data_IF_340202931158
#
_entry.id   IF_340202931158
#
_cell.length_a   1.000
_cell.length_b   1.000
_cell.length_c   1.000
_cell.angle_alpha   90.00
_cell.angle_beta   90.00
_cell.angle_gamma   90.00
#
_symmetry.space_group_name_H-M   'P 1'
#
loop_
_entity.id
_entity.type
_entity.pdbx_description
1 polymer ?
#
# COMPACT_ATOMS: atom_id res chain seq x y z
N UNK A 1 -24.95 7.37 -24.96
CA UNK A 1 -24.40 7.26 -23.93
C UNK A 1 -23.75 5.74 -24.22
N UNK A 2 -22.59 6.00 -23.87
CA UNK A 2 -21.97 4.62 -24.51
C UNK A 2 -21.65 3.96 -22.80
N UNK A 3 -22.96 2.66 -22.70
CA UNK A 3 -22.84 1.74 -21.53
C UNK A 3 -21.41 1.31 -21.60
N UNK A 4 -20.41 1.06 -20.62
CA UNK A 4 -19.25 0.43 -20.86
C UNK A 4 -19.77 -0.86 -19.94
N UNK A 5 -20.11 -2.01 -20.36
CA UNK A 5 -20.42 -2.80 -19.68
C UNK A 5 -19.46 -3.89 -19.53
N UNK A 6 -18.02 -3.60 -19.34
CA UNK A 6 -16.63 -4.18 -19.42
C UNK A 6 -16.17 -3.36 -17.81
N UNK A 7 -16.69 -2.39 -16.95
CA UNK A 7 -16.40 -1.70 -15.73
C UNK A 7 -16.94 -2.70 -14.30
N UNK A 8 -17.93 -3.76 -14.60
CA UNK A 8 -17.89 -4.93 -13.58
C UNK A 8 -17.08 -6.02 -13.79
N UNK A 9 -15.78 -6.01 -14.46
CA UNK A 9 -15.07 -7.24 -14.27
C UNK A 9 -13.79 -6.76 -13.79
N UNK A 10 -12.93 -5.32 -13.41
CA UNK A 10 -12.01 -5.01 -13.24
C UNK A 10 -11.91 -5.41 -11.49
N UNK A 11 -11.53 -6.19 -11.03
CA UNK A 11 -11.38 -5.89 -9.23
C UNK A 11 -10.53 -4.66 -9.12
N UNK A 12 -9.72 -4.50 -10.09
CA UNK A 12 -8.53 -3.04 -9.79
C UNK A 12 -9.35 -2.26 -10.64
N UNK A 13 -9.77 -0.84 -9.72
CA UNK A 13 -10.48 0.35 -10.19
C UNK A 13 -9.49 1.27 -10.72
N UNK A 14 -10.01 1.60 -12.40
CA UNK A 14 -9.13 2.32 -13.07
C UNK A 14 -9.02 3.51 -13.14
N UNK A 15 -7.37 3.35 -12.96
CA UNK A 15 -6.97 4.98 -12.50
C UNK A 15 -6.01 5.50 -13.45
N UNK A 16 -6.85 7.02 -13.62
CA UNK A 16 -6.54 8.24 -14.82
C UNK A 16 -5.56 8.90 -14.11
N UNK A 17 -4.68 8.56 -12.87
CA UNK A 17 -3.87 9.28 -12.18
C UNK A 17 -2.62 8.68 -12.32
N UNK A 18 -2.71 7.91 -12.52
CA UNK A 18 -1.10 7.08 -12.64
C UNK A 18 0.00 7.92 -13.81
N UNK A 19 -0.24 8.30 -14.79
CA UNK A 19 0.93 9.31 -15.54
C UNK A 19 1.52 10.52 -14.58
N UNK A 20 0.31 10.95 -14.30
CA UNK A 20 0.74 12.47 -13.28
C UNK A 20 1.59 12.01 -11.96
N UNK A 21 1.07 11.09 -11.38
CA UNK A 21 1.65 10.41 -10.34
C UNK A 21 2.89 10.03 -10.11
N UNK A 22 2.97 8.90 -11.51
CA UNK A 22 4.67 8.29 -12.13
C UNK A 22 5.54 9.64 -12.11
N UNK A 23 5.04 10.94 -12.81
CA UNK A 23 5.92 12.18 -12.89
C UNK A 23 5.96 12.86 -11.82
N UNK A 24 4.95 12.74 -11.00
CA UNK A 24 5.39 13.47 -9.55
C UNK A 24 6.31 12.71 -8.44
N UNK A 25 6.24 11.47 -8.05
CA UNK A 25 6.91 10.58 -7.50
C UNK A 25 8.67 10.90 -8.12
N UNK A 26 8.87 10.89 -9.81
CA UNK A 26 10.22 11.04 -9.99
C UNK A 26 10.91 12.34 -9.66
N UNK A 27 9.82 13.24 -9.65
CA UNK A 27 10.22 14.92 -9.52
C UNK A 27 10.77 14.82 -7.66
N UNK A 28 9.96 14.15 -7.13
CA UNK A 28 10.23 13.69 -5.42
C UNK A 28 11.70 13.12 -5.28
N UNK A 29 12.12 12.06 -6.18
CA UNK A 29 12.91 11.52 -6.48
C UNK A 29 12.80 10.32 -5.66
N UNK A 30 11.60 9.46 -5.17
CA UNK A 30 11.40 8.00 -4.67
C UNK A 30 10.56 7.75 -5.41
N UNK A 31 10.29 6.25 -4.61
CA UNK A 31 9.50 5.08 -5.32
C UNK A 31 10.23 4.26 -6.57
N UNK A 32 11.85 4.74 -6.76
CA UNK A 32 12.63 4.14 -7.84
C UNK A 32 13.32 2.75 -7.02
N UNK A 33 13.49 3.23 -5.56
CA UNK A 33 14.73 2.41 -4.86
C UNK A 33 14.15 2.48 -3.26
N UNK A 34 14.72 1.22 -2.71
CA UNK A 34 14.52 1.09 -0.81
C UNK A 34 14.74 2.55 -0.11
N UNK A 35 14.14 2.83 0.29
CA UNK A 35 14.43 4.11 1.64
C UNK A 35 14.55 3.77 3.04
N UNK A 36 15.84 4.26 3.56
CA UNK A 36 15.90 3.24 5.38
C UNK A 36 14.99 3.79 6.04
N UNK A 37 14.66 5.51 5.86
CA UNK A 37 13.34 5.92 6.38
C UNK A 37 12.21 5.64 6.42
N UNK A 38 11.63 5.21 5.24
CA UNK A 38 10.31 4.61 4.96
C UNK A 38 10.30 2.82 5.97
N UNK A 39 11.34 2.10 5.30
CA UNK A 39 11.67 0.96 6.24
C UNK A 39 11.24 1.36 8.07
N UNK A 40 11.81 2.40 8.26
CA UNK A 40 11.78 2.93 9.93
C UNK A 40 10.22 3.31 10.30
N UNK A 41 9.72 3.89 9.07
CA UNK A 41 8.66 4.43 8.94
C UNK A 41 7.44 3.24 9.17
N UNK A 42 7.94 2.33 8.06
CA UNK A 42 6.79 1.06 8.20
C UNK A 42 7.14 0.35 9.04
N UNK A 43 8.09 0.11 10.46
CA UNK A 43 8.42 -0.46 10.91
C UNK A 43 7.72 0.04 12.20
N UNK A 44 7.41 1.48 12.31
CA UNK A 44 6.71 2.13 13.52
C UNK A 44 5.16 1.77 13.16
N UNK A 45 4.90 2.41 12.03
CA UNK A 45 3.56 1.24 11.92
C UNK A 45 2.81 0.57 11.99
N UNK A 46 3.69 -0.78 11.66
CA UNK A 46 3.97 -1.89 12.13
C UNK A 46 3.43 -1.96 13.92
N UNK A 47 4.39 -1.36 14.75
CA UNK A 47 4.36 -1.15 16.08
C UNK A 47 3.05 -0.57 16.54
N UNK A 48 2.49 0.43 15.45
CA UNK A 48 1.74 1.30 16.30
C UNK A 48 0.33 0.71 15.94
N UNK A 49 -0.12 -0.14 15.05
CA UNK A 49 -0.77 -1.08 14.66
C UNK A 49 -1.14 -2.19 15.14
N UNK A 50 -0.09 -2.70 15.84
CA UNK A 50 0.16 -4.21 16.04
C UNK A 50 0.16 -5.27 14.90
N UNK A 51 0.24 -5.00 13.63
CA UNK A 51 0.29 -5.55 12.60
C UNK A 51 1.65 -6.18 12.37
N UNK A 52 2.00 -7.57 12.04
CA UNK A 52 3.49 -8.01 11.42
C UNK A 52 3.82 -7.18 10.13
N UNK A 53 2.91 -7.08 9.35
CA UNK A 53 3.45 -6.77 8.03
C UNK A 53 3.29 -5.43 7.87
N UNK A 54 3.28 -4.70 7.25
CA UNK A 54 3.45 -2.35 6.77
C UNK A 54 4.55 -2.37 6.19
N UNK A 55 3.57 -1.20 4.87
CA UNK A 55 4.65 -0.98 3.82
C UNK A 55 3.83 0.61 3.63
N UNK A 56 5.07 1.53 3.06
CA UNK A 56 5.27 2.40 2.38
C UNK A 56 5.31 1.92 1.02
N UNK A 57 3.82 2.06 0.39
CA UNK A 57 3.83 1.81 -1.06
C UNK A 57 3.36 2.42 -2.23
N UNK A 58 4.01 2.84 -3.23
CA UNK A 58 4.27 3.62 -4.61
C UNK A 58 3.33 2.76 -5.32
N UNK A 59 2.92 3.15 -6.74
CA UNK A 59 2.13 2.52 -7.64
C UNK A 59 3.02 3.92 -8.59
N UNK A 60 3.18 2.55 -9.61
CA UNK A 60 3.50 3.15 -11.03
C UNK A 60 2.69 2.89 -12.46
N UNK A 61 2.89 2.70 -13.28
CA UNK A 61 2.28 2.50 -14.22
C UNK A 61 1.59 1.20 -14.51
N UNK A 62 3.12 0.22 -14.02
CA UNK A 62 2.98 -1.32 -14.54
C UNK A 62 2.88 -2.05 -13.28
N UNK A 63 3.03 -1.19 -12.04
CA UNK A 63 3.43 -2.28 -10.61
C UNK A 63 3.23 -1.64 -9.63
N UNK A 64 3.66 -2.08 -8.18
CA UNK A 64 3.46 -1.75 -6.86
C UNK A 64 4.81 -1.47 -6.30
N UNK A 65 5.45 -0.28 -5.85
CA UNK A 65 6.85 -0.69 -5.46
C UNK A 65 6.61 0.02 -4.17
N UNK A 66 7.25 -1.16 -2.71
CA UNK A 66 6.88 -1.11 -1.66
C UNK A 66 8.68 -0.56 -1.27
N UNK A 67 8.71 0.53 -1.47
CA UNK A 67 9.97 2.03 -0.72
C UNK A 67 10.16 1.93 0.76
N UNK A 68 9.14 1.48 1.77
CA UNK A 68 9.52 1.07 2.93
C UNK A 68 8.09 -0.37 3.06
N UNK A 69 9.14 -1.51 3.80
CA UNK A 69 8.38 -2.48 4.26
C UNK A 69 9.27 -2.92 5.40
N UNK A 70 8.22 -2.87 6.03
CA UNK A 70 8.53 -4.32 7.73
C UNK A 70 7.94 -5.18 7.81
N UNK A 71 8.52 -6.41 7.65
CA UNK A 71 8.12 -7.96 7.92
C UNK A 71 8.78 -8.47 9.17
N UNK A 72 8.02 -9.38 9.59
CA UNK A 72 8.44 -10.46 10.97
C UNK A 72 9.69 -10.68 11.15
N UNK A 73 10.56 -11.50 9.95
CA UNK A 73 11.72 -11.68 9.67
C UNK A 73 12.58 -10.79 9.04
N UNK A 74 12.63 -9.62 9.42
CA UNK A 74 13.21 -7.97 8.79
C UNK A 74 13.13 -7.60 7.94
N UNK A 75 13.84 -6.61 6.90
CA UNK A 75 14.18 -6.36 5.75
C UNK A 75 14.32 -6.87 4.60
N UNK A 76 15.29 -7.57 4.87
CA UNK A 76 16.17 -8.71 4.16
C UNK A 76 15.54 -9.62 3.03
N UNK A 77 15.34 -8.88 1.57
CA UNK A 77 14.53 -9.41 0.51
C UNK A 77 15.90 -9.76 -0.56
N UNK A 78 14.90 -11.44 -0.27
CA UNK A 78 15.93 -12.19 -1.77
C UNK A 78 15.26 -11.74 -2.97
N UNK A 79 15.79 -10.97 -3.80
CA UNK A 79 15.49 -11.36 -5.59
C UNK A 79 14.72 -11.79 -6.01
N UNK A 80 13.63 -11.57 -6.26
CA UNK A 80 12.19 -11.68 -6.91
C UNK A 80 11.91 -13.11 -5.59
N UNK A 81 10.38 -12.84 -5.19
CA UNK A 81 9.76 -13.89 -4.53
C UNK A 81 8.56 -13.13 -5.07
N UNK A 82 7.95 -14.30 -5.96
CA UNK A 82 6.38 -13.99 -5.76
C UNK A 82 5.67 -14.44 -4.89
N UNK A 83 4.34 -13.71 -4.89
CA UNK A 83 3.46 -14.41 -4.12
C UNK A 83 3.43 -15.28 -3.18
N UNK A 84 3.89 -15.89 -3.04
CA UNK A 84 4.24 -17.68 -3.09
C UNK A 84 4.38 -17.73 -1.48
N UNK A 85 4.92 -16.47 -0.67
CA UNK A 85 5.78 -16.54 0.14
C UNK A 85 5.93 -16.35 1.73
N UNK A 86 4.48 -16.35 1.81
CA UNK A 86 3.75 -15.76 3.25
C UNK A 86 3.33 -17.38 4.14
N UNK A 87 3.93 -18.36 3.46
CA UNK A 87 3.43 -19.46 4.19
C UNK A 87 4.60 -20.79 4.54
N UNK A 88 6.15 -19.60 4.71
CA UNK A 88 6.84 -20.84 4.94
C UNK A 88 8.55 -19.95 4.35
N UNK A 89 8.86 -19.13 5.33
CA UNK A 89 10.64 -18.79 5.16
C UNK A 89 11.28 -18.33 4.16
N UNK A 90 10.24 -17.66 3.12
CA UNK A 90 10.48 -16.96 1.99
C UNK A 90 10.19 -15.21 2.47
N UNK A 91 10.95 -14.06 1.75
CA UNK A 91 11.38 -12.97 2.08
C UNK A 91 9.83 -12.62 1.48
N UNK A 92 9.39 -11.22 1.84
CA UNK A 92 8.57 -10.22 1.16
C UNK A 92 9.08 -9.69 0.06
N UNK A 93 8.60 -9.69 -1.40
CA UNK A 93 9.14 -8.92 -2.35
C UNK A 93 8.89 -7.71 -2.20
N UNK A 94 8.99 -6.78 -2.21
CA UNK A 94 9.49 -5.05 -2.47
C UNK A 94 8.39 -4.98 -3.58
N UNK A 95 8.44 -5.77 -4.73
CA UNK A 95 7.75 -5.52 -5.88
C UNK A 95 6.34 -6.50 -6.15
N UNK A 96 5.52 -5.64 -6.18
CA UNK A 96 3.78 -6.96 -6.04
C UNK A 96 3.04 -6.32 -7.71
N UNK A 97 2.44 -7.13 -8.54
CA UNK A 97 1.76 -6.47 -9.72
C UNK A 97 0.45 -5.52 -8.94
N UNK A 98 0.37 -4.49 -10.04
CA UNK A 98 -0.48 -3.04 -9.92
C UNK A 98 -2.02 -3.58 -9.27
N UNK A 99 -2.33 -4.56 -9.75
CA UNK A 99 -3.71 -5.13 -9.73
C UNK A 99 -3.69 -5.82 -8.63
N UNK A 100 -2.97 -6.46 -7.91
CA UNK A 100 -3.26 -7.23 -6.46
C UNK A 100 -3.24 -6.31 -5.17
N UNK A 101 -3.86 -6.55 -4.51
CA UNK A 101 -3.96 -6.35 -2.82
C UNK A 101 -4.97 -5.07 -2.94
N UNK A 102 -4.76 -4.18 -2.12
CA UNK A 102 -5.95 -3.57 -1.00
C UNK A 102 -5.38 -2.02 -2.08
N UNK A 103 -3.90 -1.72 -1.25
CA UNK A 103 -3.94 -0.08 -2.18
C UNK A 103 -4.29 0.48 -3.23
N UNK A 104 -3.91 -0.50 -4.62
CA UNK A 104 -4.71 -0.11 -5.67
C UNK A 104 -6.33 0.67 -5.43
N UNK A 105 -6.98 0.42 -4.48
CA UNK A 105 -8.52 0.84 -4.71
C UNK A 105 -7.84 1.82 -3.74
N UNK A 106 -7.28 1.89 -2.49
CA UNK A 106 -7.07 3.18 -1.89
C UNK A 106 -6.85 4.36 -2.55
N UNK A 107 -5.87 4.20 -3.36
CA UNK A 107 -5.18 5.26 -4.33
C UNK A 107 -6.40 5.55 -5.38
N UNK A 108 -6.98 5.10 -5.87
CA UNK A 108 -7.99 5.36 -6.85
C UNK A 108 -9.23 6.11 -6.09
N UNK A 109 -9.64 5.36 -5.00
CA UNK A 109 -10.96 5.69 -4.83
C UNK A 109 -10.10 7.59 -3.54
N UNK A 110 -9.12 7.84 -3.32
CA UNK A 110 -8.00 8.83 -2.52
C UNK A 110 -9.36 8.77 -1.16
N UNK A 111 -9.51 7.36 0.16
CA UNK A 111 -9.70 7.45 1.19
C UNK A 111 -9.22 6.10 1.60
N UNK A 112 -9.02 6.77 3.35
CA UNK A 112 -8.36 5.05 3.91
C UNK A 112 -9.51 4.13 4.04
N UNK A 113 -8.84 2.90 3.94
CA UNK A 113 -9.71 1.80 4.03
C UNK A 113 -9.34 0.89 5.43
N UNK A 114 -10.35 0.36 5.87
CA UNK A 114 -10.12 -0.45 6.91
C UNK A 114 -11.03 -2.06 6.60
N UNK A 115 -10.66 -3.29 6.32
CA UNK A 115 -10.92 -4.77 6.30
C UNK A 115 -10.42 -5.05 7.66
N UNK A 116 -11.51 -5.42 8.68
CA UNK A 116 -11.45 -5.94 9.72
C UNK A 116 -11.39 -8.07 9.62
N UNK A 117 -11.56 -8.55 8.49
CA UNK A 117 -11.67 -9.78 7.78
C UNK A 117 -12.13 -9.58 6.39
N UNK A 118 -10.81 -9.38 5.42
CA UNK A 118 -11.01 -9.33 4.21
C UNK A 118 -12.18 -10.50 3.06
N UNK A 119 -12.76 -11.43 4.13
CA UNK A 119 -13.47 -12.65 3.69
C UNK A 119 -15.00 -11.99 3.70
N UNK A 120 -15.17 -11.17 4.47
CA UNK A 120 -16.44 -10.47 5.26
C UNK A 120 -17.05 -9.44 3.76
N UNK A 121 -15.85 -9.31 2.97
CA UNK A 121 -16.03 -8.32 1.79
C UNK A 121 -16.33 -9.34 0.43
N UNK A 122 -17.23 -9.62 -0.15
CA UNK A 122 -17.27 -10.35 -1.71
C UNK A 122 -16.86 -9.50 -2.51
N UNK A 123 -16.70 -8.15 -2.18
CA UNK A 123 -16.43 -7.20 -3.80
C UNK A 123 -14.32 -7.42 -3.84
N UNK A 124 -13.59 -8.39 -2.96
CA UNK A 124 -12.22 -8.54 -2.45
C UNK A 124 -11.83 -10.14 -3.21
N UNK A 125 -13.28 -11.26 -3.13
CA UNK A 125 -13.22 -12.24 -3.22
C UNK A 125 -11.92 -12.35 -4.82
N UNK A 126 -11.02 -13.27 -4.48
CA UNK A 126 -10.38 -13.62 -5.44
C UNK A 126 -9.25 -12.79 -6.01
N UNK A 127 -8.99 -12.05 -5.34
CA UNK A 127 -7.52 -11.00 -4.97
C UNK A 127 -6.63 -12.11 -4.42
N UNK A 128 -5.40 -12.19 -5.64
CA UNK A 128 -4.61 -13.31 -5.00
C UNK A 128 -3.77 -13.07 -3.56
N UNK A 129 -3.66 -11.79 -3.19
CA UNK A 129 -3.34 -11.61 -1.98
C UNK A 129 -3.99 -12.55 -0.16
N UNK A 130 -5.67 -12.65 -0.63
CA UNK A 130 -6.43 -13.59 0.47
C UNK A 130 -6.17 -15.04 0.10
N UNK A 131 -5.86 -15.84 -1.58
CA UNK A 131 -5.63 -16.53 -1.77
C UNK A 131 -4.70 -17.34 -1.33
N UNK A 132 -3.25 -16.71 -1.47
CA UNK A 132 -2.14 -17.24 -1.76
C UNK A 132 -1.53 -16.85 -0.39
N UNK A 133 -1.37 -15.84 0.36
CA UNK A 133 -0.79 -14.92 0.98
C UNK A 133 -1.62 -15.36 2.23
N UNK A 134 -2.85 -15.59 2.26
CA UNK A 134 -3.89 -15.69 3.57
C UNK A 134 -4.04 -14.66 4.58
N UNK A 135 -3.74 -13.57 3.88
CA UNK A 135 -4.10 -12.24 4.60
C UNK A 135 -5.56 -12.25 4.73
N UNK A 136 -6.08 -11.67 6.44
CA UNK A 136 -7.22 -12.05 6.68
C UNK A 136 -7.65 -10.47 7.09
N UNK A 137 -6.64 -9.38 7.17
CA UNK A 137 -7.49 -8.14 7.67
C UNK A 137 -6.20 -6.70 6.77
N UNK A 138 -7.01 -5.76 6.43
CA UNK A 138 -6.02 -4.96 5.83
C UNK A 138 -6.53 -3.62 6.31
N UNK A 139 -5.67 -2.16 6.63
CA UNK A 139 -5.83 -1.19 6.83
C UNK A 139 -4.52 -0.35 6.02
N UNK A 140 -5.29 1.31 5.49
CA UNK A 140 -4.66 1.86 4.22
C UNK A 140 -4.96 2.64 4.38
N UNK A 141 -3.88 3.73 4.17
CA UNK A 141 -4.24 5.22 3.70
C UNK A 141 -3.80 5.68 2.60
N UNK A 142 -3.91 6.53 1.85
CA UNK A 142 -3.17 7.13 0.77
C UNK A 142 -2.57 8.89 0.88
N UNK A 143 -1.27 8.37 0.57
CA UNK A 143 -0.46 9.54 0.48
C UNK A 143 -0.62 10.74 -0.63
N UNK A 144 -1.86 11.44 0.19
CA UNK A 144 -1.77 13.25 -0.59
C UNK A 144 -1.00 14.18 -0.68
N UNK A 145 -0.23 14.44 -1.91
CA UNK A 145 0.74 15.55 -1.48
C UNK A 145 -0.01 16.73 -1.59
N UNK A 146 0.56 18.11 -1.60
CA UNK A 146 0.70 18.90 -1.56
C UNK A 146 -0.29 19.75 -3.03
N UNK A 147 0.23 18.95 -4.18
CA UNK A 147 -0.15 19.25 -5.57
C UNK A 147 -1.42 18.46 -5.64
N UNK A 148 -2.03 17.84 -4.21
CA UNK A 148 -3.72 17.26 -4.69
C UNK A 148 -2.76 15.61 -5.16
N UNK A 149 -1.87 15.17 -5.67
CA UNK A 149 -1.54 13.61 -5.91
C UNK A 149 -1.39 12.77 -5.01
N UNK A 150 -2.20 11.91 -5.56
CA UNK A 150 -2.57 11.01 -4.36
C UNK A 150 -1.12 9.83 -4.96
N UNK A 151 0.32 9.89 -4.25
CA UNK A 151 1.52 9.51 -4.56
C UNK A 151 1.32 7.50 -4.27
N UNK A 152 0.63 7.12 -3.54
CA UNK A 152 0.78 5.86 -3.31
C UNK A 152 -0.29 5.75 -1.59
N UNK A 153 0.69 4.71 -0.86
CA UNK A 153 -0.30 4.26 0.35
C UNK A 153 0.34 3.80 1.28
N UNK A 154 0.15 4.26 3.04
CA UNK A 154 0.68 3.56 3.62
C UNK A 154 -0.47 2.13 4.02
N UNK A 155 -0.03 1.14 4.51
CA UNK A 155 -0.43 -0.12 4.85
C UNK A 155 -0.28 -0.76 5.95
N UNK A 156 -0.70 -1.24 6.12
CA UNK A 156 -0.51 -3.04 7.56
C UNK A 156 -1.67 -3.96 7.10
N UNK A 157 -0.94 -5.30 6.73
CA UNK A 157 -1.47 -6.25 6.45
C UNK A 157 -1.30 -7.54 7.88
N UNK A 158 -2.55 -8.54 8.03
CA UNK A 158 -2.52 -9.40 8.88
C UNK A 158 -3.11 -10.79 8.43
N UNK A 159 -2.53 -11.50 9.24
CA UNK A 159 -3.05 -12.69 8.80
C UNK A 159 -4.08 -13.18 9.54
N UNK A 160 -4.57 -12.20 10.73
CA UNK A 160 -5.22 -12.82 11.47
C UNK A 160 -6.35 -11.47 10.78
N UNK A 161 -8.14 -11.62 11.62
CA UNK A 161 -8.78 -10.63 11.37
C UNK A 161 -8.41 -9.53 12.24
N UNK A 162 -8.63 -8.24 12.41
CA UNK A 162 -8.41 -7.09 13.30
C UNK A 162 -9.45 -6.13 13.44
N UNK A 163 -9.82 -5.81 14.65
CA UNK A 163 -10.84 -5.03 14.96
C UNK A 163 -10.67 -3.33 14.82
N UNK A 164 -9.42 -2.98 13.99
CA UNK A 164 -9.07 -1.94 14.23
C UNK A 164 -10.93 -0.25 14.09
N UNK A 165 -11.32 -1.19 13.32
CA UNK A 165 -12.66 -0.18 12.65
C UNK A 165 -12.61 1.15 12.97
N UNK A 166 -12.99 2.09 13.57
CA UNK A 166 -12.78 3.72 13.69
C UNK A 166 -11.68 4.35 14.08
N UNK A 167 -11.15 3.71 15.45
CA UNK A 167 -9.74 4.17 15.88
C UNK A 167 -8.35 3.66 15.21
N UNK A 168 -8.46 2.70 14.46
CA UNK A 168 -7.48 2.51 13.39
C UNK A 168 -7.20 3.35 12.06
N UNK A 169 -8.64 3.17 11.62
CA UNK A 169 -8.84 4.39 10.55
C UNK A 169 -8.42 5.88 10.98
N UNK A 170 -8.72 6.50 12.55
CA UNK A 170 -8.22 7.78 12.63
C UNK A 170 -6.79 7.73 12.39
N UNK A 171 -5.92 6.50 13.17
CA UNK A 171 -4.52 6.36 13.47
C UNK A 171 -3.50 6.16 11.66
N UNK A 172 -4.64 5.33 10.95
CA UNK A 172 -3.75 4.96 10.07
C UNK A 172 -3.81 6.70 8.82
N UNK A 173 -4.82 7.59 9.34
CA UNK A 173 -4.78 8.80 8.29
C UNK A 173 -3.82 9.87 9.22
N UNK A 174 -3.51 9.86 10.09
CA UNK A 174 -3.02 10.65 11.26
C UNK A 174 -1.54 10.24 10.88
N UNK A 175 -1.05 9.01 10.60
CA UNK A 175 0.31 8.38 10.27
C UNK A 175 1.03 8.59 8.82
N UNK A 176 -0.22 8.88 7.96
CA UNK A 176 -0.22 8.94 7.07
C UNK A 176 -0.09 10.73 6.38
N UNK A 177 -1.00 11.31 6.94
CA UNK A 177 -0.61 12.99 6.80
C UNK A 177 1.14 12.83 7.20
N UNK A 178 1.55 12.50 8.42
CA UNK A 178 2.75 12.40 8.96
C UNK A 178 3.90 12.11 8.36
N UNK A 179 3.60 11.68 6.80
CA UNK A 179 4.45 10.84 6.03
C UNK A 179 4.87 11.92 5.04
N UNK A 180 3.00 12.39 5.06
CA UNK A 180 3.13 13.44 3.68
C UNK A 180 4.21 14.44 4.09
N UNK A 181 3.80 14.96 5.11
CA UNK A 181 4.96 16.22 5.79
C UNK A 181 6.58 15.94 5.68
N UNK A 182 7.01 14.71 5.91
CA UNK A 182 8.10 14.43 5.53
C UNK A 182 8.61 14.39 4.94
N UNK A 183 7.69 13.97 3.34
CA UNK A 183 8.12 13.92 2.18
C UNK A 183 8.53 15.13 1.66
N UNK A 184 7.16 16.15 2.32
CA UNK A 184 7.46 17.45 2.01
C UNK A 184 8.67 18.15 2.01
N UNK A 185 9.02 17.53 2.89
CA UNK A 185 10.62 18.53 4.13
C UNK A 185 11.37 18.49 3.15
N UNK A 186 11.35 16.80 2.60
CA UNK A 186 12.76 16.27 1.65
C UNK A 186 12.67 16.93 0.74
N UNK A 187 11.58 17.53 -0.42
CA UNK A 187 11.63 18.08 -1.25
C UNK A 187 11.87 19.41 -1.09
N UNK A 188 11.66 20.26 -0.17
CA UNK A 188 12.05 21.63 0.08
C UNK A 188 13.34 21.88 0.86
N UNK A 189 13.94 20.87 1.22
CA UNK A 189 15.45 20.51 1.21
C UNK A 189 16.05 20.54 -0.17
N UNK A 190 15.80 19.68 -0.85
CA UNK A 190 16.44 19.31 -2.20
C UNK A 190 16.52 20.85 -3.41
N UNK A 191 15.66 21.89 -3.07
CA UNK A 191 15.38 23.10 -3.38
C UNK A 191 16.60 23.77 -3.07
#
# INVERSE_FOLDING_TARGET
MTYDSTGHLLLTPVDREAPLRVRRLRQLGIGDRPDPDFDAFAERLAKVTGAPYSMVNFIDENQQFFAGLHTPNGTHTTEQLSATAAAGGGGVSRYMARDHGYCPHVVVRRKALVLEDVCDYPRFAGNPVVDEIGIRSYLGAPLIDRTGTALGTICVVDTEPRPWGRPGLETIKSLAAELVEQIHRREDGRL
#
